data_IF_846995485300
#
_entry.id   IF_846995485300
#
_cell.length_a   1.000
_cell.length_b   1.000
_cell.length_c   1.000
_cell.angle_alpha   90.00
_cell.angle_beta   90.00
_cell.angle_gamma   90.00
#
_symmetry.space_group_name_H-M   'P 1'
#
loop_
_entity.id
_entity.type
_entity.pdbx_description
1 polymer ?
#
# COMPACT_ATOMS: atom_id res chain seq x y z
N UNK A 1 21.06 8.41 -20.49
CA UNK A 1 20.31 9.05 -19.14
C UNK A 1 20.04 7.32 -18.26
N UNK A 2 20.29 7.83 -16.84
CA UNK A 2 20.12 6.98 -16.35
C UNK A 2 18.31 7.00 -16.19
N UNK A 3 17.98 5.74 -16.06
CA UNK A 3 16.28 4.86 -16.15
C UNK A 3 16.13 5.50 -14.42
N UNK A 4 16.68 5.95 -13.44
CA UNK A 4 16.43 6.09 -11.83
C UNK A 4 14.68 6.78 -12.01
N UNK A 5 13.98 6.35 -11.12
CA UNK A 5 12.88 6.50 -10.32
C UNK A 5 13.04 7.19 -9.35
N UNK A 6 12.75 8.48 -8.93
CA UNK A 6 12.84 9.17 -7.87
C UNK A 6 11.59 9.80 -7.23
N UNK A 7 11.52 9.77 -6.06
CA UNK A 7 9.90 10.23 -5.32
C UNK A 7 9.81 10.30 -3.97
N UNK A 8 8.55 10.74 -3.88
CA UNK A 8 8.50 10.31 -2.23
C UNK A 8 6.88 10.21 -1.87
N UNK A 9 7.06 9.68 -1.03
CA UNK A 9 5.55 9.21 -0.55
C UNK A 9 4.69 10.82 -0.39
N UNK A 10 3.31 10.72 -0.97
CA UNK A 10 2.77 12.04 -0.95
C UNK A 10 1.42 12.05 -0.15
N UNK A 11 0.40 12.61 -0.15
CA UNK A 11 -1.02 12.86 0.42
C UNK A 11 -2.21 12.62 -0.95
N UNK A 12 -2.78 11.54 -0.50
CA UNK A 12 -4.59 11.77 -1.44
C UNK A 12 -5.47 11.75 -0.85
N UNK A 13 -6.13 13.50 -0.42
CA UNK A 13 -6.68 14.15 0.40
C UNK A 13 -7.46 14.95 -0.89
N UNK A 14 -8.33 15.86 0.16
CA UNK A 14 -9.21 16.88 -0.32
C UNK A 14 -10.48 16.70 -1.34
N UNK A 15 -10.31 17.61 -2.35
CA UNK A 15 -11.39 17.16 -3.32
C UNK A 15 -11.08 16.58 -4.61
N UNK A 16 -9.40 16.55 -4.66
CA UNK A 16 -8.82 16.83 -6.11
C UNK A 16 -8.63 14.72 -5.76
N UNK A 17 -8.28 14.42 -5.02
CA UNK A 17 -7.54 12.87 -4.10
C UNK A 17 -6.58 12.32 -5.14
N UNK A 18 -6.36 11.95 -6.22
CA UNK A 18 -5.29 11.63 -6.84
C UNK A 18 -4.73 12.21 -7.96
N UNK A 19 -5.43 13.39 -8.16
CA UNK A 19 -4.95 14.71 -8.82
C UNK A 19 -4.08 15.27 -8.23
N UNK A 20 -4.82 15.83 -6.66
CA UNK A 20 -3.58 16.67 -5.56
C UNK A 20 -2.37 15.96 -5.63
N UNK A 21 -2.95 14.14 -5.71
CA UNK A 21 -1.61 13.80 -5.16
C UNK A 21 -0.37 13.84 -6.35
N UNK A 22 -0.40 13.54 -7.65
CA UNK A 22 0.20 14.10 -8.65
C UNK A 22 0.80 15.06 -9.29
N UNK A 23 -0.13 16.22 -8.94
CA UNK A 23 0.12 17.83 -8.42
C UNK A 23 1.21 17.57 -7.44
N UNK A 24 1.01 17.27 -6.27
CA UNK A 24 2.29 17.26 -5.06
C UNK A 24 3.19 16.76 -5.50
N UNK A 25 3.57 15.26 -6.07
CA UNK A 25 4.38 15.09 -6.49
C UNK A 25 5.44 15.64 -7.58
N UNK A 26 4.46 15.90 -8.70
CA UNK A 26 5.48 16.87 -9.51
C UNK A 26 6.17 18.48 -8.96
N UNK A 27 5.56 19.04 -7.90
CA UNK A 27 6.23 19.75 -7.26
C UNK A 27 7.39 19.71 -6.20
N UNK A 28 7.23 18.63 -6.27
CA UNK A 28 9.02 18.20 -5.76
C UNK A 28 9.88 17.39 -6.83
N UNK A 29 9.58 17.65 -7.96
CA UNK A 29 10.49 17.28 -9.59
C UNK A 29 10.53 15.77 -9.43
N UNK A 30 9.52 14.92 -8.42
CA UNK A 30 9.57 13.74 -8.52
C UNK A 30 9.29 12.89 -9.70
N UNK A 31 9.73 11.67 -10.51
CA UNK A 31 8.85 10.90 -11.82
C UNK A 31 8.64 9.14 -11.01
N UNK A 32 8.26 9.16 -10.19
CA UNK A 32 7.33 8.29 -9.45
C UNK A 32 7.07 8.46 -7.72
N UNK A 33 5.80 8.18 -7.14
CA UNK A 33 5.63 8.55 -6.49
C UNK A 33 4.87 7.57 -5.36
N UNK A 34 4.67 7.28 -4.15
CA UNK A 34 4.07 6.57 -3.59
C UNK A 34 2.74 7.08 -2.72
N UNK A 35 1.47 6.73 -2.46
CA UNK A 35 0.73 7.03 -1.70
C UNK A 35 -0.18 5.63 -1.37
N UNK A 36 -1.03 5.89 -0.20
CA UNK A 36 -2.00 5.37 0.71
C UNK A 36 -3.33 5.33 -0.33
N UNK A 37 -4.11 4.25 -0.56
CA UNK A 37 -5.52 4.40 -1.34
C UNK A 37 -6.67 4.95 -0.36
N UNK A 38 -6.37 5.44 1.00
CA UNK A 38 -7.26 6.02 1.66
C UNK A 38 -6.51 5.92 2.70
N UNK A 39 -6.84 6.08 4.41
CA UNK A 39 -6.11 6.27 5.86
C UNK A 39 -5.73 5.18 5.87
N UNK A 40 -4.37 5.46 6.01
CA UNK A 40 -3.53 3.73 6.33
C UNK A 40 -4.03 3.39 8.14
N UNK A 41 -4.66 4.30 8.76
CA UNK A 41 -4.75 3.91 10.13
C UNK A 41 -6.85 3.44 10.25
N UNK A 42 -7.33 3.02 9.44
CA UNK A 42 -8.24 2.38 9.50
C UNK A 42 -9.43 1.70 8.01
N UNK A 43 -10.35 0.99 7.75
CA UNK A 43 -10.63 0.03 6.89
C UNK A 43 -11.31 1.69 6.09
N UNK A 44 -11.77 2.18 6.66
CA UNK A 44 -12.62 3.51 5.83
C UNK A 44 -12.51 4.13 4.51
N UNK A 45 -12.98 3.73 3.23
CA UNK A 45 -12.25 3.74 1.69
C UNK A 45 -13.88 4.07 1.17
N UNK A 46 -13.04 5.58 0.14
CA UNK A 46 -13.92 6.04 -0.44
C UNK A 46 -14.20 5.52 -1.61
N UNK A 47 -15.12 5.21 -2.56
CA UNK A 47 -15.79 4.91 -3.76
C UNK A 47 -14.21 4.69 -4.68
N UNK A 48 -13.99 3.93 -5.98
CA UNK A 48 -12.97 4.33 -6.27
C UNK A 48 -13.35 5.46 -7.63
N UNK A 49 -14.08 5.61 -8.12
CA UNK A 49 -14.55 6.38 -8.81
C UNK A 49 -15.06 7.96 -8.10
N UNK A 50 -14.98 8.00 -7.08
CA UNK A 50 -14.34 8.72 -6.09
C UNK A 50 -12.71 9.80 -6.09
N UNK A 51 -11.70 8.86 -6.21
CA UNK A 51 -10.63 9.09 -6.80
C UNK A 51 -9.99 10.02 -7.63
N UNK A 52 -10.68 10.37 -8.18
CA UNK A 52 -10.34 11.21 -9.34
C UNK A 52 -9.29 11.04 -10.54
N UNK A 53 -9.33 9.40 -10.51
CA UNK A 53 -7.91 8.54 -11.29
C UNK A 53 -7.35 9.20 -12.84
N UNK A 54 -8.45 9.36 -13.24
CA UNK A 54 -8.11 9.83 -15.30
C UNK A 54 -7.50 11.26 -15.00
N UNK A 55 -8.04 11.87 -14.22
CA UNK A 55 -7.39 13.41 -13.93
C UNK A 55 -6.13 13.25 -13.86
N UNK A 56 -5.98 12.63 -12.58
CA UNK A 56 -4.54 12.69 -11.87
C UNK A 56 -3.70 11.64 -13.27
N UNK A 57 -3.97 10.60 -13.77
CA UNK A 57 -3.05 10.39 -14.68
C UNK A 57 -2.63 11.04 -15.83
N UNK A 58 -3.82 11.75 -16.58
CA UNK A 58 -3.83 12.73 -17.32
C UNK A 58 -2.19 13.74 -16.79
N UNK A 59 -2.53 14.43 -15.40
CA UNK A 59 -1.81 15.01 -15.37
C UNK A 59 -0.32 14.76 -15.00
N UNK A 60 0.05 13.44 -14.21
CA UNK A 60 0.78 13.01 -14.01
C UNK A 60 1.64 12.25 -15.45
N UNK A 61 1.45 11.78 -16.36
CA UNK A 61 1.69 11.64 -17.54
C UNK A 61 1.99 12.81 -18.54
N UNK A 62 1.47 13.95 -18.38
CA UNK A 62 1.89 15.06 -19.14
C UNK A 62 3.23 15.99 -17.98
N UNK A 63 3.49 15.41 -17.27
CA UNK A 63 4.70 15.84 -16.49
C UNK A 63 5.64 14.48 -16.05
N UNK A 64 5.54 13.61 -17.04
CA UNK A 64 6.89 12.66 -17.29
C UNK A 64 6.50 11.81 -16.22
N UNK A 65 5.35 11.80 -15.08
CA UNK A 65 5.10 10.31 -13.90
C UNK A 65 4.54 9.25 -14.99
N UNK A 66 4.98 8.22 -14.99
CA UNK A 66 4.24 7.27 -15.83
C UNK A 66 3.60 5.80 -14.44
N UNK A 67 4.47 5.98 -13.91
CA UNK A 67 4.30 4.86 -12.31
C UNK A 67 4.27 5.18 -10.97
N UNK A 68 3.31 5.05 -10.34
CA UNK A 68 2.76 5.23 -8.89
C UNK A 68 3.33 3.57 -8.08
N UNK A 69 3.80 3.67 -6.66
CA UNK A 69 3.58 2.62 -5.92
C UNK A 69 2.61 3.05 -4.98
N UNK A 70 1.31 1.81 -4.65
CA UNK A 70 0.78 2.01 -3.53
C UNK A 70 1.35 1.28 -2.57
N UNK A 71 1.19 2.00 -1.09
CA UNK A 71 1.33 1.51 0.25
C UNK A 71 0.23 0.83 0.68
N UNK A 72 0.57 -0.17 1.58
CA UNK A 72 -0.44 -1.19 1.93
C UNK A 72 -0.91 -0.37 3.19
N UNK A 73 -1.91 -0.01 3.40
CA UNK A 73 -2.35 0.52 5.00
C UNK A 73 -1.46 -0.33 6.46
N UNK A 74 -1.00 0.26 6.94
CA UNK A 74 -0.30 -0.38 8.35
C UNK A 74 -1.25 -1.29 9.49
N UNK A 75 -2.70 -0.89 9.21
CA UNK A 75 -3.59 -1.88 9.87
C UNK A 75 -3.37 -3.29 9.82
N UNK A 76 -3.00 -3.65 8.53
CA UNK A 76 -3.24 -4.26 8.07
C UNK A 76 -1.89 -5.28 8.83
N UNK A 77 -2.25 -6.29 10.05
CA UNK A 77 -1.72 -7.49 10.50
C UNK A 77 -1.27 -8.69 10.09
N UNK A 78 -0.86 -9.30 8.80
CA UNK A 78 -1.23 -10.89 8.89
C UNK A 78 -0.40 -11.71 9.70
N UNK A 79 0.44 -10.96 10.73
CA UNK A 79 1.70 -11.75 11.36
C UNK A 79 0.61 -12.13 12.74
N UNK A 80 -0.53 -11.74 12.86
CA UNK A 80 -1.05 -11.95 14.37
C UNK A 80 -1.80 -13.04 14.08
N UNK A 81 -1.03 -13.88 15.37
CA UNK A 81 -1.78 -15.34 15.51
C UNK A 81 -2.47 -15.24 17.21
N UNK A 82 -2.51 -14.16 17.44
CA UNK A 82 -3.45 -13.97 19.03
C UNK A 82 -4.69 -14.25 18.81
N UNK A 83 -4.94 -12.82 17.80
CA UNK A 83 -6.35 -12.66 17.92
C UNK A 83 -7.23 -12.55 16.49
N UNK A 84 -8.10 -14.50 16.21
CA UNK A 84 -8.23 -14.72 14.68
C UNK A 84 -8.96 -13.43 13.69
N UNK A 85 -9.73 -12.94 14.56
CA UNK A 85 -10.39 -11.50 14.20
C UNK A 85 -9.66 -10.61 13.26
N UNK A 86 -8.51 -10.17 13.87
CA UNK A 86 -7.23 -9.73 13.37
C UNK A 86 -7.17 -9.56 11.94
N UNK A 87 -6.66 -11.20 12.34
CA UNK A 87 -5.79 -11.87 11.04
C UNK A 87 -6.95 -11.60 9.92
N UNK A 88 -8.49 -12.27 10.15
CA UNK A 88 -9.88 -12.48 8.74
C UNK A 88 -9.88 -11.28 8.54
N UNK A 89 -9.38 -9.30 9.36
CA UNK A 89 -9.60 -8.78 8.95
C UNK A 89 -8.55 -8.41 8.18
N UNK A 90 -7.37 -8.53 8.44
CA UNK A 90 -6.18 -8.22 7.46
C UNK A 90 -6.12 -8.88 6.46
N UNK A 91 -6.79 -9.74 6.19
CA UNK A 91 -6.75 -10.65 4.87
C UNK A 91 -7.69 -10.19 3.81
N UNK A 92 -8.82 -9.94 4.53
CA UNK A 92 -10.33 -9.65 3.74
C UNK A 92 -9.43 -8.18 3.71
N UNK A 93 -9.20 -7.16 4.22
CA UNK A 93 -8.80 -5.76 3.77
C UNK A 93 -7.23 -5.92 3.01
N UNK A 94 -6.68 -6.36 2.67
CA UNK A 94 -5.67 -6.71 1.88
C UNK A 94 -6.02 -7.29 0.16
N UNK A 95 -7.04 -8.16 0.18
CA UNK A 95 -7.40 -8.04 -0.67
C UNK A 95 -8.75 -6.78 -1.77
N UNK A 96 -9.17 -6.11 -0.78
CA UNK A 96 -9.33 -5.19 -0.86
C UNK A 96 -8.50 -4.00 -1.86
N UNK A 97 -7.20 -3.87 -0.91
CA UNK A 97 -6.26 -3.10 -1.10
C UNK A 97 -5.72 -3.48 -2.67
N UNK A 98 -5.39 -4.71 -2.80
CA UNK A 98 -5.08 -5.16 -4.35
C UNK A 98 -5.87 -4.78 -5.24
N UNK A 99 -7.18 -5.04 -5.28
CA UNK A 99 -8.04 -4.47 -5.97
C UNK A 99 -8.35 -3.18 -6.23
N UNK A 100 -8.25 -2.50 -5.09
CA UNK A 100 -8.04 -0.87 -5.60
C UNK A 100 -6.22 -0.25 -5.98
N UNK A 101 -5.00 -1.06 -5.55
CA UNK A 101 -4.04 -0.72 -6.31
C UNK A 101 -4.36 -0.84 -7.65
N UNK A 102 -4.67 -2.15 -8.63
CA UNK A 102 -4.92 -2.27 -9.72
C UNK A 102 -5.94 -1.25 -9.89
N UNK A 103 -6.83 -0.96 -9.74
CA UNK A 103 -7.66 0.14 -9.72
C UNK A 103 -7.13 1.32 -10.18
N UNK A 104 -5.93 2.13 -9.51
CA UNK A 104 -5.52 3.00 -9.65
C UNK A 104 -4.24 2.99 -10.66
N UNK A 105 -4.14 1.84 -11.31
CA UNK A 105 -3.31 1.52 -12.21
C UNK A 105 -1.87 1.57 -11.94
N UNK A 106 -1.57 0.89 -10.61
CA UNK A 106 -0.26 0.54 -9.87
C UNK A 106 -0.25 -1.24 -10.35
N UNK A 107 1.01 -1.24 -10.03
CA UNK A 107 1.11 -2.43 -10.24
C UNK A 107 1.83 -3.25 -9.10
N UNK A 108 2.53 -2.11 -8.54
CA UNK A 108 3.20 -2.49 -7.02
C UNK A 108 2.36 -1.87 -5.65
N UNK A 109 2.57 -2.76 -4.82
CA UNK A 109 2.17 -2.56 -3.14
C UNK A 109 3.15 -3.38 -2.62
N UNK A 110 3.39 -1.80 -1.79
CA UNK A 110 4.47 -2.77 -0.55
C UNK A 110 3.71 -2.67 0.73
N UNK A 111 3.83 -3.78 1.48
CA UNK A 111 3.39 -4.45 2.24
C UNK A 111 4.24 -4.41 3.66
N UNK A 112 4.15 -3.86 4.46
CA UNK A 112 4.66 -4.23 5.93
C UNK A 112 3.23 -5.65 6.40
N UNK A 113 4.42 -6.51 6.60
CA UNK A 113 3.28 -7.76 6.81
C UNK A 113 2.53 -8.09 8.31
N UNK A 114 2.59 -7.09 9.54
CA UNK A 114 2.75 -7.09 10.67
C UNK A 114 3.62 -7.29 11.60
N UNK A 115 3.23 -7.82 13.04
CA UNK A 115 3.80 -8.28 14.29
C UNK A 115 3.26 -9.81 15.21
N UNK A 116 4.03 -10.04 14.92
CA UNK A 116 3.51 -11.42 15.77
C UNK A 116 3.03 -11.68 17.23
N UNK A 117 2.80 -10.08 17.59
CA UNK A 117 2.48 -10.03 18.69
C UNK A 117 2.57 -10.83 19.86
N UNK A 118 4.30 -11.35 20.32
CA UNK A 118 4.43 -12.02 21.48
C UNK A 118 4.39 -13.58 21.17
N UNK A 119 3.92 -13.95 19.85
CA UNK A 119 3.98 -15.31 19.81
C UNK A 119 5.07 -16.03 18.88
N UNK A 120 6.42 -15.28 18.85
CA UNK A 120 7.44 -15.66 18.02
C UNK A 120 7.13 -15.76 16.26
N UNK A 121 8.76 -15.26 16.20
CA UNK A 121 9.30 -14.82 14.58
C UNK A 121 8.54 -16.20 13.40
N UNK A 122 8.60 -17.53 13.63
CA UNK A 122 8.19 -18.32 13.52
C UNK A 122 6.48 -18.66 12.75
N UNK A 123 5.75 -18.67 14.36
CA UNK A 123 4.61 -18.56 14.06
C UNK A 123 4.12 -17.04 13.62
N UNK A 124 4.51 -15.81 13.50
CA UNK A 124 4.01 -14.81 12.55
C UNK A 124 4.41 -14.86 11.26
N UNK A 125 5.62 -15.88 10.82
CA UNK A 125 5.96 -15.58 9.34
C UNK A 125 4.71 -17.10 8.96
N UNK A 126 4.38 -18.48 9.38
CA UNK A 126 3.59 -19.19 9.01
C UNK A 126 2.12 -18.36 8.46
N UNK A 127 1.72 -17.38 9.52
CA UNK A 127 0.67 -16.60 9.38
C UNK A 127 0.45 -15.81 7.99
N UNK A 128 1.65 -14.94 8.10
CA UNK A 128 1.52 -14.26 7.09
C UNK A 128 1.96 -15.17 6.05
N UNK A 129 2.73 -15.93 5.57
CA UNK A 129 2.70 -16.85 4.67
C UNK A 129 1.49 -17.43 4.43
N UNK A 130 0.41 -18.03 5.45
CA UNK A 130 -1.02 -18.01 5.00
C UNK A 130 -1.35 -17.37 4.66
N UNK A 131 -1.90 -15.98 4.61
CA UNK A 131 -2.80 -14.93 4.68
C UNK A 131 -1.94 -14.31 3.10
N UNK A 132 -0.74 -14.35 2.71
CA UNK A 132 -0.53 -14.04 1.85
C UNK A 132 -0.99 -15.08 0.40
N UNK A 133 -1.09 -16.27 0.37
CA UNK A 133 -1.27 -17.38 -0.02
C UNK A 133 -3.13 -17.28 -0.31
N UNK A 134 -3.60 -16.68 0.57
CA UNK A 134 -4.99 -17.16 0.64
C UNK A 134 -5.59 -15.93 -0.33
N UNK A 135 -4.53 -14.15 -0.33
CA UNK A 135 -5.21 -13.53 -1.11
C UNK A 135 -4.80 -13.45 -2.43
N UNK A 136 -3.60 -14.18 -2.42
CA UNK A 136 -2.86 -13.71 -3.83
C UNK A 136 -3.44 -15.49 -4.94
N UNK A 137 -4.21 -16.43 -4.16
CA UNK A 137 -5.11 -17.52 -5.03
C UNK A 137 -6.46 -17.04 -5.01
N UNK A 138 -7.28 -16.09 -4.41
CA UNK A 138 -8.20 -15.01 -4.65
C UNK A 138 -8.12 -14.27 -5.55
N UNK A 139 -7.35 -14.06 -6.33
CA UNK A 139 -7.22 -12.46 -7.03
C UNK A 139 -6.18 -12.54 -8.60
N UNK A 140 -6.64 -12.44 -9.54
CA UNK A 140 -5.95 -12.54 -10.83
C UNK A 140 -5.70 -10.92 -10.86
N UNK A 141 -5.54 -10.06 -10.26
CA UNK A 141 -5.02 -9.04 -10.41
C UNK A 141 -3.48 -8.92 -10.65
N UNK A 142 -3.11 -7.88 -11.47
CA UNK A 142 -1.51 -8.04 -11.75
C UNK A 142 -1.06 -7.05 -10.95
N UNK A 143 -0.56 -7.57 -9.98
CA UNK A 143 -0.63 -6.82 -8.96
C UNK A 143 1.06 -7.57 -7.70
N UNK A 144 2.22 -6.89 -7.98
CA UNK A 144 3.38 -7.45 -7.16
C UNK A 144 3.63 -6.82 -5.98
N UNK A 145 3.61 -7.56 -4.99
CA UNK A 145 3.37 -7.10 -3.32
C UNK A 145 4.93 -7.55 -2.83
N UNK A 146 5.70 -6.02 -2.08
CA UNK A 146 6.44 -5.86 -2.16
C UNK A 146 6.55 -5.84 -0.38
N UNK A 147 7.01 -7.37 -0.16
CA UNK A 147 7.18 -7.14 1.65
C UNK A 147 8.44 -5.97 2.27
N UNK A 148 7.81 -4.73 2.75
CA UNK A 148 9.20 -4.00 3.21
C UNK A 148 9.63 -4.92 4.47
N UNK A 149 10.83 -5.69 4.26
CA UNK A 149 11.69 -6.38 5.10
C UNK A 149 12.30 -5.80 5.96
N UNK A 150 11.85 -5.38 7.28
CA UNK A 150 12.32 -4.00 8.69
C UNK A 150 13.56 -3.46 7.87
N UNK A 151 12.63 -2.19 7.63
CA UNK A 151 13.72 -0.70 8.13
C UNK A 151 14.23 -0.74 9.36
N UNK A 152 15.85 -0.66 9.85
CA UNK A 152 15.30 -0.08 11.41
C UNK A 152 14.94 1.08 11.84
N UNK A 153 13.98 1.56 11.94
CA UNK A 153 13.51 2.10 11.87
C UNK A 153 13.30 2.94 13.48
N UNK A 154 14.25 4.26 13.92
CA UNK A 154 14.04 4.09 15.50
C UNK A 154 13.04 4.10 16.12
N UNK A 155 11.55 4.05 14.95
CA UNK A 155 10.13 3.66 16.07
C UNK A 155 10.06 1.84 16.14
N UNK A 156 11.13 1.19 15.95
CA UNK A 156 10.84 0.10 16.10
C UNK A 156 11.83 -0.55 17.43
N UNK A 157 12.15 0.84 17.77
CA UNK A 157 13.21 0.60 19.22
C UNK A 157 12.81 1.06 20.08
N UNK A 158 11.43 1.01 20.29
CA UNK A 158 10.84 1.55 21.55
C UNK A 158 9.60 0.32 21.86
N UNK A 159 9.19 -0.49 21.76
CA UNK A 159 8.52 -1.67 22.01
C UNK A 159 9.69 -2.51 22.70
N UNK A 160 9.99 -2.45 23.75
CA UNK A 160 10.57 -3.33 24.79
C UNK A 160 9.48 -3.53 26.06
#
# INVERSE_FOLDING_TARGET
MSNIKLGSHVGMAGKEMFLASAKEAVSYGANVFMLYTGAPQNTRRKEINELNIEAGWKYAREHGIEEIIVHAPYIINLANTVKPETYELAVEFLEKEIIRTAAMGSHIMVLHPGSHVNAGVEAGTAQIIKGLNTVLNQNDDDVYICILYTSPSPRDSTSS
#
